data_IF_826115526649
#
_entry.id   IF_826115526649
#
_cell.length_a   1.000
_cell.length_b   1.000
_cell.length_c   1.000
_cell.angle_alpha   90.00
_cell.angle_beta   90.00
_cell.angle_gamma   90.00
#
_symmetry.space_group_name_H-M   'P 1'
#
loop_
_entity.id
_entity.type
_entity.pdbx_description
1 polymer ?
#
# COMPACT_ATOMS: atom_id res chain seq x y z
N UNK A 1 -22.44 0.81 -22.71
CA UNK A 1 -24.04 1.60 -22.89
C UNK A 1 -24.87 1.30 -22.46
N UNK A 2 -26.00 0.41 -23.41
CA UNK A 2 -26.90 -0.23 -23.45
C UNK A 2 -27.51 -0.76 -22.11
N UNK A 3 -26.07 -1.72 -22.09
CA UNK A 3 -26.20 -3.20 -20.54
C UNK A 3 -25.94 -2.23 -19.34
N UNK A 4 -25.01 -0.77 -19.54
CA UNK A 4 -25.18 -0.45 -17.97
C UNK A 4 -26.64 0.47 -18.00
N UNK A 5 -27.34 0.98 -18.38
CA UNK A 5 -28.80 1.02 -18.85
C UNK A 5 -29.74 0.51 -18.52
N UNK A 6 -29.83 -0.64 -18.92
CA UNK A 6 -30.36 -2.42 -18.18
C UNK A 6 -30.20 -2.58 -16.96
N UNK A 7 -29.02 -2.30 -16.83
CA UNK A 7 -28.73 -3.06 -15.34
C UNK A 7 -29.14 -1.80 -14.37
N UNK A 8 -28.92 -0.76 -14.26
CA UNK A 8 -29.03 0.50 -13.50
C UNK A 8 -30.75 0.47 -12.96
N UNK A 9 -31.49 0.55 -14.89
CA UNK A 9 -33.37 0.75 -14.60
C UNK A 9 -33.64 -1.03 -13.62
N UNK A 10 -32.94 -2.16 -13.84
CA UNK A 10 -33.27 -2.96 -12.97
C UNK A 10 -32.73 -3.20 -11.66
N UNK A 11 -31.48 -2.42 -11.28
CA UNK A 11 -31.17 -2.69 -10.23
C UNK A 11 -30.44 -0.88 -9.50
N UNK A 12 -31.28 -0.35 -9.07
CA UNK A 12 -30.98 1.24 -9.01
C UNK A 12 -29.79 1.89 -8.32
N UNK A 13 -29.40 0.91 -7.30
CA UNK A 13 -28.17 1.18 -6.43
C UNK A 13 -26.73 0.29 -6.90
N UNK A 14 -27.25 -0.64 -8.13
CA UNK A 14 -26.39 -1.18 -8.86
C UNK A 14 -25.12 -0.13 -9.08
N UNK A 15 -23.80 -0.16 -8.95
CA UNK A 15 -22.36 0.28 -9.52
C UNK A 15 -21.79 -0.44 -11.03
N UNK A 16 -21.97 0.32 -11.97
CA UNK A 16 -21.90 -0.44 -12.75
C UNK A 16 -20.62 0.49 -13.59
N UNK A 17 -19.18 -0.23 -13.63
CA UNK A 17 -17.91 0.00 -14.48
C UNK A 17 -18.20 -0.22 -16.19
N UNK A 18 -18.26 0.82 -16.83
CA UNK A 18 -17.86 0.28 -18.33
C UNK A 18 -16.42 0.02 -18.92
N UNK A 19 -15.49 -1.23 -19.11
CA UNK A 19 -14.54 -1.02 -19.83
C UNK A 19 -13.33 -0.34 -20.46
N UNK A 20 -14.80 -0.05 -21.59
CA UNK A 20 -14.61 1.53 -22.67
C UNK A 20 -13.69 2.64 -21.78
N UNK A 21 -14.93 3.12 -20.38
CA UNK A 21 -14.90 4.08 -19.89
C UNK A 21 -13.25 3.96 -18.89
N UNK A 22 -13.14 2.86 -18.63
CA UNK A 22 -12.00 2.53 -17.48
C UNK A 22 -10.74 2.56 -18.02
N UNK A 23 -10.84 1.91 -19.29
CA UNK A 23 -9.43 1.83 -20.17
C UNK A 23 -9.87 1.29 -21.26
N UNK A 24 -9.98 2.79 -22.38
CA UNK A 24 -10.14 2.55 -23.54
C UNK A 24 -9.09 2.56 -24.40
N UNK A 25 -8.12 1.28 -24.00
CA UNK A 25 -7.13 0.68 -25.17
C UNK A 25 -7.00 -0.30 -25.25
N UNK A 26 -6.54 -0.62 -26.43
CA UNK A 26 -6.89 -2.36 -27.30
C UNK A 26 -6.06 -3.32 -26.16
N UNK A 27 -6.36 -4.59 -25.84
CA UNK A 27 -6.08 -5.86 -25.26
C UNK A 27 -6.96 -5.84 -24.16
N UNK A 28 -8.31 -6.92 -24.86
CA UNK A 28 -9.35 -6.84 -23.69
C UNK A 28 -9.06 -7.82 -22.55
N UNK A 29 -8.43 -9.00 -22.56
CA UNK A 29 -7.55 -9.58 -21.18
C UNK A 29 -7.59 -8.28 -20.03
N UNK A 30 -6.53 -6.89 -20.28
CA UNK A 30 -5.84 -6.28 -19.44
C UNK A 30 -7.02 -4.85 -19.38
N UNK A 31 -7.77 -4.56 -20.41
CA UNK A 31 -9.30 -3.77 -20.00
C UNK A 31 -10.62 -4.50 -18.91
N UNK A 32 -10.51 -6.08 -19.04
CA UNK A 32 -11.08 -6.47 -18.37
C UNK A 32 -10.61 -6.54 -16.62
N UNK A 33 -9.19 -6.68 -16.57
CA UNK A 33 -8.63 -7.19 -15.33
C UNK A 33 -9.01 -5.27 -14.75
N UNK A 34 -8.70 -4.46 -15.86
CA UNK A 34 -8.54 -2.67 -14.99
C UNK A 34 -9.82 -2.33 -14.35
N UNK A 35 -10.89 -2.75 -15.57
CA UNK A 35 -12.68 -2.36 -14.97
C UNK A 35 -13.08 -3.33 -13.51
N UNK A 36 -12.21 -4.58 -13.39
CA UNK A 36 -12.64 -5.53 -12.16
C UNK A 36 -12.05 -4.77 -11.02
N UNK A 37 -10.75 -3.96 -10.84
CA UNK A 37 -10.37 -3.60 -9.75
C UNK A 37 -10.76 -1.97 -9.72
N UNK A 38 -11.29 -1.30 -10.77
CA UNK A 38 -12.16 -0.16 -10.55
C UNK A 38 -13.01 -0.70 -10.42
N UNK A 39 -14.07 -1.47 -10.44
CA UNK A 39 -15.32 -1.53 -9.96
C UNK A 39 -15.42 -2.69 -7.86
N UNK A 40 -14.34 -3.31 -7.67
CA UNK A 40 -13.87 -3.43 -6.54
C UNK A 40 -13.61 -2.44 -5.58
N UNK A 41 -13.27 -1.42 -5.92
CA UNK A 41 -12.86 -0.12 -4.91
C UNK A 41 -13.53 1.08 -5.40
N UNK A 42 -14.66 0.94 -6.36
CA UNK A 42 -15.54 2.31 -5.91
C UNK A 42 -16.14 2.52 -4.95
N UNK A 43 -16.80 1.40 -4.60
CA UNK A 43 -17.65 1.99 -3.31
C UNK A 43 -17.04 2.23 -2.45
N UNK A 44 -15.65 2.05 -1.86
CA UNK A 44 -14.63 2.55 -0.81
C UNK A 44 -14.34 3.90 -1.01
N UNK A 45 -13.95 3.98 -2.09
CA UNK A 45 -13.59 5.06 -2.73
C UNK A 45 -14.09 6.29 -2.51
N UNK A 46 -15.83 5.86 -3.19
CA UNK A 46 -16.60 7.08 -3.38
C UNK A 46 -16.66 7.60 -1.70
N UNK A 47 -16.80 6.67 -0.56
CA UNK A 47 -17.28 6.90 1.19
C UNK A 47 -16.21 7.86 1.01
N UNK A 48 -14.57 7.23 1.00
CA UNK A 48 -13.41 8.32 1.42
C UNK A 48 -13.45 9.55 0.78
N UNK A 49 -14.05 9.37 -0.51
CA UNK A 49 -14.36 11.05 -1.28
C UNK A 49 -15.40 11.53 -0.65
N UNK A 50 -16.34 11.06 -0.13
CA UNK A 50 -17.29 11.82 0.50
C UNK A 50 -16.88 12.59 1.44
N UNK A 51 -16.13 11.46 2.68
CA UNK A 51 -15.89 11.99 3.95
C UNK A 51 -14.64 13.01 3.90
N UNK A 52 -13.80 13.04 2.61
CA UNK A 52 -13.06 13.97 2.85
C UNK A 52 -13.41 15.60 2.58
N UNK A 53 -14.54 15.51 1.23
CA UNK A 53 -15.24 16.54 1.16
C UNK A 53 -16.02 17.28 2.25
N UNK A 54 -16.53 16.62 3.10
CA UNK A 54 -17.73 16.88 4.18
C UNK A 54 -16.30 17.61 5.15
N UNK A 55 -15.13 16.93 5.47
CA UNK A 55 -14.38 17.36 6.26
C UNK A 55 -13.57 18.51 5.76
N UNK A 56 -13.35 18.92 4.54
CA UNK A 56 -13.35 20.44 4.40
C UNK A 56 -14.44 21.20 4.37
N UNK A 57 -15.75 21.08 3.97
CA UNK A 57 -16.79 21.74 4.07
C UNK A 57 -16.96 22.27 5.73
N UNK A 58 -16.11 21.10 6.63
CA UNK A 58 -16.90 21.37 7.98
C UNK A 58 -16.16 22.28 8.82
N UNK A 59 -14.44 22.63 7.76
CA UNK A 59 -13.58 23.27 8.42
C UNK A 59 -13.19 25.07 7.39
N UNK A 60 -14.82 24.40 6.23
CA UNK A 60 -14.65 26.06 5.70
C UNK A 60 -13.46 26.10 4.32
N UNK A 61 -13.29 24.92 4.49
CA UNK A 61 -11.59 25.28 3.60
C UNK A 61 -12.46 25.24 1.95
N UNK A 62 -11.77 26.10 1.15
CA UNK A 62 -12.46 26.05 -0.47
C UNK A 62 -11.22 25.52 -1.39
N UNK A 63 -10.98 24.69 -1.37
CA UNK A 63 -9.71 24.58 -2.40
C UNK A 63 -9.54 23.60 -3.15
N UNK A 64 -8.55 23.79 -4.59
CA UNK A 64 -9.46 22.61 -5.83
C UNK A 64 -8.21 21.17 -5.03
N UNK A 65 -8.93 20.22 -5.02
CA UNK A 65 -8.28 18.83 -4.31
C UNK A 65 -7.87 18.27 -5.51
N UNK A 66 -6.80 17.68 -5.47
CA UNK A 66 -6.06 16.89 -6.40
C UNK A 66 -5.54 15.01 -5.50
N UNK A 67 -5.98 14.15 -6.33
CA UNK A 67 -5.10 12.85 -5.88
C UNK A 67 -3.81 12.47 -6.80
N UNK A 68 -2.95 11.90 -5.88
CA UNK A 68 -2.03 10.99 -6.61
C UNK A 68 -1.99 9.63 -7.36
N UNK A 69 -1.53 9.83 -8.82
CA UNK A 69 -1.71 8.67 -9.32
C UNK A 69 -0.44 7.44 -9.34
N UNK A 70 -0.56 6.22 -9.51
CA UNK A 70 0.55 5.67 -9.98
C UNK A 70 1.87 5.98 -10.70
N UNK A 71 1.37 6.95 -11.41
CA UNK A 71 2.50 7.24 -12.59
C UNK A 71 2.89 8.56 -11.93
N UNK A 72 3.15 8.91 -10.83
CA UNK A 72 3.44 10.10 -10.12
C UNK A 72 2.72 11.28 -10.39
N UNK A 73 1.89 11.40 -11.09
CA UNK A 73 1.14 12.65 -11.78
C UNK A 73 -0.28 12.90 -11.19
N UNK A 74 -0.79 14.01 -10.78
CA UNK A 74 -2.13 14.14 -10.17
C UNK A 74 -3.32 13.82 -11.48
N UNK A 75 -4.16 13.53 -10.56
CA UNK A 75 -5.89 14.12 -10.81
C UNK A 75 -7.26 14.40 -10.09
N UNK A 76 -7.80 15.43 -10.44
CA UNK A 76 -9.43 16.10 -9.70
C UNK A 76 -9.61 14.80 -8.77
N UNK A 77 -9.67 15.14 -7.47
CA UNK A 77 -10.45 14.31 -6.85
C UNK A 77 -11.90 13.58 -7.37
N UNK A 78 -12.33 14.97 -8.00
CA UNK A 78 -14.16 14.24 -8.18
C UNK A 78 -13.82 13.30 -9.82
N UNK A 79 -12.92 13.67 -10.64
CA UNK A 79 -12.25 12.26 -11.46
C UNK A 79 -12.37 11.35 -11.41
N UNK A 80 -11.31 10.93 -9.96
CA UNK A 80 -11.03 9.53 -9.67
C UNK A 80 -12.39 8.91 -9.44
N UNK A 81 -13.44 10.11 -9.00
CA UNK A 81 -14.95 8.65 -8.88
C UNK A 81 -15.39 7.95 -9.44
N UNK A 82 -14.88 7.90 -10.98
CA UNK A 82 -14.92 6.96 -11.97
C UNK A 82 -13.78 5.63 -12.25
N UNK A 83 -12.49 6.24 -11.75
CA UNK A 83 -11.47 5.23 -11.91
C UNK A 83 -10.52 5.74 -11.01
N UNK A 84 -10.83 5.20 -9.86
CA UNK A 84 -10.60 4.74 -8.65
C UNK A 84 -9.13 4.27 -8.71
N UNK A 85 -9.02 3.33 -9.20
CA UNK A 85 -8.05 1.98 -9.78
C UNK A 85 -6.76 2.97 -10.15
N UNK A 86 -7.04 4.47 -10.81
CA UNK A 86 -5.70 4.99 -11.43
C UNK A 86 -4.31 5.42 -9.57
N UNK A 87 -5.29 5.31 -8.53
CA UNK A 87 -4.48 5.67 -7.28
C UNK A 87 -3.81 4.44 -7.00
N UNK A 88 -3.95 3.61 -7.59
CA UNK A 88 -3.45 2.32 -6.65
C UNK A 88 -1.48 2.49 -6.70
N UNK A 89 -0.99 2.15 -5.78
CA UNK A 89 0.89 2.54 -5.82
C UNK A 89 0.83 4.03 -5.62
N UNK A 90 0.21 4.39 -5.06
CA UNK A 90 -0.27 5.92 -4.94
C UNK A 90 0.88 6.31 -3.95
N UNK A 91 1.40 5.73 -3.28
CA UNK A 91 2.32 6.02 -2.13
C UNK A 91 3.36 5.85 -2.31
N UNK A 92 4.00 4.87 -2.93
CA UNK A 92 5.36 4.63 -3.50
C UNK A 92 5.24 5.66 -4.85
N UNK A 93 4.73 6.13 -5.26
CA UNK A 93 4.49 7.13 -6.45
C UNK A 93 5.48 8.37 -5.88
N UNK A 94 4.30 8.40 -4.92
CA UNK A 94 4.66 10.02 -3.72
C UNK A 94 6.16 9.76 -2.97
N UNK A 95 6.52 8.85 -3.05
CA UNK A 95 8.11 8.41 -1.74
C UNK A 95 8.93 8.88 -2.99
N UNK A 96 8.81 8.55 -4.37
CA UNK A 96 9.81 7.85 -5.74
C UNK A 96 9.83 9.45 -6.12
N UNK A 97 8.73 10.41 -6.32
CA UNK A 97 8.50 11.63 -6.59
C UNK A 97 9.10 12.58 -5.32
N UNK A 98 9.00 12.18 -3.80
CA UNK A 98 9.70 12.95 -2.81
C UNK A 98 11.35 12.93 -3.05
N UNK A 99 11.63 11.70 -3.27
CA UNK A 99 13.40 11.36 -3.34
C UNK A 99 13.74 11.96 -4.95
N UNK A 100 13.44 12.07 -5.95
CA UNK A 100 13.61 12.93 -7.31
C UNK A 100 13.74 14.25 -6.89
N UNK A 101 12.88 14.83 -5.91
CA UNK A 101 12.85 16.33 -5.78
C UNK A 101 13.27 16.86 -4.43
N UNK A 102 14.16 15.86 -4.10
CA UNK A 102 15.08 15.75 -2.20
C UNK A 102 16.63 15.53 -3.12
N UNK A 103 16.74 14.58 -4.32
CA UNK A 103 18.24 14.46 -4.76
C UNK A 103 18.65 15.57 -5.54
N UNK A 104 17.54 15.36 -6.39
CA UNK A 104 17.90 16.65 -8.12
C UNK A 104 19.20 16.47 -8.75
N UNK A 105 19.40 15.34 -8.86
CA UNK A 105 20.57 14.66 -9.18
C UNK A 105 20.33 13.92 -10.02
N UNK A 106 21.64 13.24 -11.05
CA UNK A 106 21.22 12.10 -12.35
C UNK A 106 21.70 10.94 -11.73
N UNK A 107 21.88 10.42 -10.47
CA UNK A 107 22.31 9.16 -10.09
C UNK A 107 21.45 8.23 -10.45
N UNK A 108 21.28 7.22 -10.65
CA UNK A 108 20.65 5.41 -10.10
C UNK A 108 20.25 5.56 -8.95
N UNK A 109 18.91 5.46 -8.54
CA UNK A 109 18.79 5.21 -6.88
C UNK A 109 17.76 4.56 -6.79
N UNK A 110 17.83 3.39 -5.36
CA UNK A 110 16.55 2.48 -5.36
C UNK A 110 15.80 3.59 -4.04
N UNK A 111 14.84 3.47 -4.34
CA UNK A 111 13.86 4.09 -2.96
C UNK A 111 12.78 3.10 -2.33
N UNK A 112 13.41 3.27 -1.19
CA UNK A 112 12.59 1.68 -0.46
C UNK A 112 11.75 2.20 1.13
N UNK A 113 10.74 1.71 0.08
CA UNK A 113 9.26 3.39 1.25
C UNK A 113 8.49 1.83 2.26
N UNK A 114 9.15 1.66 3.68
CA UNK A 114 8.89 0.59 4.54
C UNK A 114 7.80 1.37 5.21
N UNK A 115 6.52 0.78 5.30
CA UNK A 115 5.31 1.18 5.99
C UNK A 115 5.37 0.38 6.65
N UNK A 116 3.77 -0.04 7.72
CA UNK A 116 3.42 -0.97 8.70
C UNK A 116 3.13 -2.67 8.01
N UNK A 117 2.63 -2.13 6.73
CA UNK A 117 2.14 -3.65 6.57
C UNK A 117 3.37 -4.29 4.76
N UNK A 118 3.89 -3.31 4.67
CA UNK A 118 4.37 -3.16 3.13
C UNK A 118 5.56 -2.63 2.84
N UNK A 119 6.38 -3.03 1.98
CA UNK A 119 8.26 -2.28 1.71
C UNK A 119 8.03 -2.43 0.04
N UNK A 120 8.12 -1.17 -0.33
CA UNK A 120 7.62 -1.09 -1.74
C UNK A 120 9.20 0.14 -2.40
N UNK A 121 9.17 -0.84 -3.58
CA UNK A 121 10.63 -0.83 -4.05
C UNK A 121 10.45 0.18 -5.25
N UNK A 122 11.17 1.07 -5.57
CA UNK A 122 11.05 1.87 -6.67
C UNK A 122 12.48 1.87 -7.23
N UNK A 123 12.46 2.24 -8.72
CA UNK A 123 14.22 2.80 -9.05
C UNK A 123 13.85 3.79 -9.94
N UNK A 124 14.74 4.97 -9.67
CA UNK A 124 15.06 6.43 -10.35
C UNK A 124 16.66 5.94 -10.84
N UNK A 125 16.53 5.91 -12.51
CA UNK A 125 17.32 5.99 -13.33
C UNK A 125 17.94 7.29 -14.04
N UNK A 126 19.03 7.92 -14.13
CA UNK A 126 19.66 8.55 -14.50
C UNK A 126 18.49 10.35 -13.83
N UNK A 127 18.49 9.94 -12.40
CA UNK A 127 17.67 11.16 -12.05
C UNK A 127 15.40 11.09 -12.75
N UNK A 128 15.56 10.15 -13.34
CA UNK A 128 14.27 9.88 -13.99
C UNK A 128 13.33 8.67 -12.75
N UNK A 129 12.29 8.47 -12.58
CA UNK A 129 11.48 7.75 -12.91
C UNK A 129 11.26 6.10 -12.79
N UNK A 130 11.34 5.62 -12.83
CA UNK A 130 11.71 4.20 -13.80
C UNK A 130 10.19 3.72 -13.88
N UNK A 131 9.20 3.91 -14.65
CA UNK A 131 8.15 3.77 -15.37
C UNK A 131 7.99 2.08 -16.16
N UNK A 132 6.75 1.21 -15.58
CA UNK A 132 6.13 0.35 -15.46
C UNK A 132 6.03 0.00 -17.28
N UNK A 133 7.04 -0.60 -17.94
CA UNK A 133 6.83 -0.94 -19.64
C UNK A 133 5.13 -1.27 -19.73
N UNK A 134 4.68 -2.55 -18.82
CA UNK A 134 3.51 -3.11 -19.08
C UNK A 134 2.13 -2.50 -18.10
N UNK A 135 2.65 -1.35 -18.07
CA UNK A 135 1.82 -0.54 -16.42
C UNK A 135 1.59 -1.58 -15.10
N UNK A 136 0.52 -0.80 -14.12
CA UNK A 136 0.33 -1.18 -12.74
C UNK A 136 0.36 -3.15 -13.01
N UNK A 137 0.97 -3.99 -12.35
CA UNK A 137 0.72 -4.96 -12.07
C UNK A 137 0.33 -5.60 -10.47
N UNK A 138 -0.93 -6.11 -10.39
CA UNK A 138 -1.39 -6.05 -9.24
C UNK A 138 -1.82 -7.94 -9.00
N UNK A 139 -1.12 -8.22 -8.21
CA UNK A 139 -1.58 -9.95 -8.13
C UNK A 139 -1.25 -11.00 -9.52
N UNK A 140 -0.17 -10.42 -9.63
CA UNK A 140 0.16 -10.89 -11.31
C UNK A 140 -0.31 -10.70 -12.68
N UNK A 141 -1.59 -9.83 -12.41
CA UNK A 141 -2.29 -9.40 -13.88
C UNK A 141 -1.98 -7.72 -13.76
N UNK A 142 -1.51 -7.75 -15.20
CA UNK A 142 -1.20 -5.95 -15.82
C UNK A 142 -2.51 -5.47 -16.07
N UNK A 143 -2.40 -4.19 -15.64
CA UNK A 143 -3.60 -3.69 -15.89
C UNK A 143 -3.22 -1.97 -16.96
N UNK A 144 -4.09 -1.40 -17.15
CA UNK A 144 -4.10 -0.49 -18.38
C UNK A 144 -3.69 0.54 -17.28
N UNK A 145 -3.76 1.01 -16.38
CA UNK A 145 -3.23 2.05 -15.33
C UNK A 145 -1.41 2.10 -15.37
N UNK A 146 -0.99 3.43 -15.89
CA UNK A 146 0.14 4.16 -16.00
C UNK A 146 0.74 4.17 -14.60
N UNK A 147 1.95 3.10 -14.56
CA UNK A 147 2.26 3.36 -12.95
C UNK A 147 4.10 3.13 -13.13
N UNK A 148 4.55 3.59 -12.01
CA UNK A 148 6.12 3.46 -11.85
C UNK A 148 6.25 2.08 -11.74
N UNK A 149 7.58 1.35 -12.09
CA UNK A 149 8.49 -0.02 -11.69
C UNK A 149 8.43 0.26 -10.32
N UNK A 150 7.42 -0.82 -9.60
CA UNK A 150 7.26 -1.05 -8.12
C UNK A 150 7.22 -2.58 -8.03
N UNK A 151 7.85 -3.02 -7.41
CA UNK A 151 8.04 -3.78 -6.32
C UNK A 151 7.65 -4.03 -4.74
N UNK A 152 6.57 -4.66 -4.53
CA UNK A 152 6.23 -4.37 -3.15
C UNK A 152 6.32 -5.89 -2.73
N UNK A 153 6.28 -5.61 -1.20
CA UNK A 153 6.90 -7.02 -0.46
C UNK A 153 5.95 -7.00 0.89
N UNK A 154 5.36 -8.19 0.88
CA UNK A 154 4.55 -8.15 2.20
C UNK A 154 4.89 -8.05 3.71
N UNK A 155 6.00 -7.03 3.61
CA UNK A 155 7.16 -6.89 4.78
C UNK A 155 6.83 -5.84 5.42
N UNK A 156 7.04 -5.72 6.56
CA UNK A 156 6.74 -4.16 6.99
C UNK A 156 6.62 -3.90 8.69
N UNK A 157 6.86 -2.60 9.19
CA UNK A 157 6.85 -2.73 10.61
C UNK A 157 5.79 -3.71 11.63
N UNK A 158 4.63 -3.64 11.36
CA UNK A 158 3.44 -4.29 11.80
C UNK A 158 3.69 -5.79 11.72
N UNK A 159 4.64 -6.31 10.66
CA UNK A 159 4.48 -7.81 10.12
C UNK A 159 4.42 -8.47 11.20
N UNK A 160 3.31 -9.45 11.51
CA UNK A 160 3.59 -10.53 12.41
C UNK A 160 4.61 -11.50 12.57
N UNK A 161 5.27 -11.87 13.44
CA UNK A 161 6.13 -12.52 14.03
C UNK A 161 5.73 -13.74 14.13
N UNK A 162 6.02 -15.22 13.33
CA UNK A 162 5.44 -16.58 13.45
C UNK A 162 6.66 -17.71 14.51
N UNK A 163 6.20 -18.47 15.38
CA UNK A 163 7.02 -19.30 15.03
C UNK A 163 6.49 -20.47 14.75
N UNK A 164 7.05 -21.44 13.62
CA UNK A 164 6.51 -22.64 12.96
C UNK A 164 7.25 -23.92 13.06
N UNK A 165 7.09 -24.88 14.04
CA UNK A 165 7.92 -26.25 14.31
C UNK A 165 9.40 -25.46 14.32
N UNK A 166 9.74 -24.74 15.05
CA UNK A 166 11.06 -24.61 15.45
C UNK A 166 11.43 -22.92 14.23
N UNK A 167 10.96 -22.76 13.14
CA UNK A 167 11.27 -21.69 12.26
C UNK A 167 10.51 -20.43 12.39
N UNK A 168 11.20 -19.34 12.33
CA UNK A 168 10.63 -18.16 12.47
C UNK A 168 10.23 -17.63 10.89
N UNK A 169 9.07 -17.31 11.14
CA UNK A 169 8.08 -16.64 10.21
C UNK A 169 7.94 -15.44 10.32
N UNK A 170 8.19 -14.21 9.53
CA UNK A 170 8.17 -12.68 9.16
C UNK A 170 7.34 -12.46 8.16
N UNK A 171 5.95 -11.89 8.81
CA UNK A 171 4.62 -11.52 7.74
C UNK A 171 3.99 -13.00 7.09
N UNK A 172 3.58 -12.94 6.14
CA UNK A 172 3.03 -11.66 5.50
C UNK A 172 1.48 -11.03 6.01
N UNK A 173 0.96 -11.31 7.52
CA UNK A 173 0.02 -11.59 7.64
C UNK A 173 0.15 -10.14 8.94
N UNK A 174 -0.55 -9.15 8.73
CA UNK A 174 -0.83 -8.43 9.89
C UNK A 174 -2.45 -8.42 11.05
N UNK A 175 -1.77 -8.31 12.17
CA UNK A 175 -2.30 -8.53 13.19
C UNK A 175 -3.33 -7.13 13.68
N UNK A 176 -2.72 -6.33 13.42
CA UNK A 176 -3.44 -4.93 14.30
C UNK A 176 -1.80 -4.10 13.76
N UNK A 177 -1.24 -3.39 15.14
CA UNK A 177 -0.26 -2.22 14.35
C UNK A 177 0.43 -3.21 16.00
N UNK A 178 2.09 -2.74 15.79
CA UNK A 178 3.10 -3.26 16.96
C UNK A 178 2.51 -3.48 18.26
N UNK A 179 2.88 -4.22 18.82
CA UNK A 179 3.00 -4.67 20.46
C UNK A 179 3.15 -3.24 21.27
N UNK A 180 4.00 -2.08 21.30
CA UNK A 180 4.61 -1.02 21.20
C UNK A 180 3.50 -0.12 21.29
N UNK A 181 2.69 0.22 20.46
CA UNK A 181 1.27 0.32 19.84
C UNK A 181 0.30 0.60 20.60
N UNK A 182 0.04 -1.14 21.36
CA UNK A 182 -1.20 -1.61 21.98
C UNK A 182 -1.59 -2.78 20.38
N UNK A 183 -0.74 -3.38 19.87
CA UNK A 183 -1.25 -4.37 19.16
C UNK A 183 -1.37 -5.94 19.98
N UNK A 184 -1.95 -6.74 18.96
CA UNK A 184 -1.94 -7.88 19.94
C UNK A 184 -0.78 -8.71 20.19
N UNK A 185 0.08 -8.51 19.16
CA UNK A 185 1.22 -9.63 19.10
C UNK A 185 2.69 -9.26 18.26
N UNK A 186 3.68 -10.07 18.64
CA UNK A 186 4.52 -9.44 18.28
C UNK A 186 5.27 -8.92 16.77
N UNK A 187 5.60 -7.86 16.45
CA UNK A 187 6.08 -7.30 14.89
C UNK A 187 7.74 -7.48 15.15
N UNK A 188 7.85 -6.41 13.63
CA UNK A 188 9.20 -6.50 13.33
C UNK A 188 9.64 -5.19 13.93
N UNK A 189 8.95 -4.63 14.40
CA UNK A 189 8.86 -2.96 14.84
C UNK A 189 8.98 -3.54 16.34
N UNK A 190 8.33 -4.68 17.17
CA UNK A 190 8.62 -4.78 18.49
C UNK A 190 10.34 -5.11 18.68
N UNK A 191 10.24 -6.13 17.49
CA UNK A 191 11.74 -6.52 17.25
C UNK A 191 12.89 -5.48 17.52
N UNK A 192 13.14 -4.76 16.79
CA UNK A 192 13.83 -3.33 16.08
C UNK A 192 13.71 -3.02 17.76
N UNK A 193 12.51 -2.19 17.92
CA UNK A 193 12.46 -1.36 19.49
C UNK A 193 13.11 -1.88 20.93
N UNK A 194 13.03 -3.30 20.86
CA UNK A 194 13.72 -3.90 21.99
C UNK A 194 14.77 -3.86 21.36
N UNK A 195 15.67 -4.91 20.26
CA UNK A 195 16.92 -4.67 19.98
C UNK A 195 17.81 -3.49 19.82
N UNK A 196 17.35 -2.95 19.12
CA UNK A 196 18.04 -0.88 18.94
C UNK A 196 17.74 -0.08 20.15
N UNK A 197 17.01 -0.67 21.21
CA UNK A 197 16.74 0.31 22.56
C UNK A 197 16.18 1.80 21.77
N UNK A 198 15.23 1.74 20.74
CA UNK A 198 15.03 2.75 20.13
C UNK A 198 13.36 3.51 20.84
N UNK A 199 13.07 2.83 21.70
CA UNK A 199 12.51 3.65 22.72
C UNK A 199 10.80 4.24 22.35
N UNK A 200 10.35 3.62 21.12
CA UNK A 200 9.45 4.18 20.48
C UNK A 200 8.27 3.12 21.14
N UNK A 201 6.89 4.03 21.41
CA UNK A 201 6.06 3.44 22.01
C UNK A 201 5.68 3.32 23.32
N UNK A 202 5.25 1.82 24.13
CA UNK A 202 5.80 1.49 24.87
C UNK A 202 6.91 0.24 24.86
N UNK A 203 7.86 0.82 25.29
CA UNK A 203 8.65 -0.25 24.51
C UNK A 203 8.93 -1.57 26.23
N UNK A 204 8.48 -1.65 27.34
CA UNK A 204 8.18 -2.81 27.73
C UNK A 204 6.95 -4.04 27.39
N UNK A 205 5.96 -2.90 26.42
CA UNK A 205 5.17 -3.65 26.23
C UNK A 205 6.01 -4.64 24.28
N UNK A 206 6.97 -4.07 23.86
CA UNK A 206 7.77 -5.21 22.85
C UNK A 206 8.26 -5.73 23.64
N UNK A 207 9.04 -5.94 24.86
CA UNK A 207 9.61 -6.73 25.50
C UNK A 207 8.57 -7.98 26.20
N UNK A 208 7.74 -7.10 26.62
CA UNK A 208 7.16 -8.29 26.89
C UNK A 208 6.82 -9.40 25.83
N UNK A 209 5.70 -8.81 25.05
CA UNK A 209 5.83 -9.43 23.99
C UNK A 209 6.02 -10.62 23.20
N UNK A 210 7.59 -9.89 23.14
CA UNK A 210 8.55 -10.75 22.75
C UNK A 210 9.35 -12.17 23.39
N UNK A 211 9.38 -11.76 25.08
CA UNK A 211 9.25 -12.90 25.78
C UNK A 211 8.36 -14.20 25.84
N UNK A 212 7.02 -13.46 25.58
CA UNK A 212 6.01 -14.67 25.28
C UNK A 212 5.69 -15.32 24.09
N UNK A 213 6.26 -14.78 23.37
CA UNK A 213 6.58 -15.91 21.99
C UNK A 213 7.93 -16.75 21.84
N UNK A 214 8.87 -15.79 22.60
CA UNK A 214 10.34 -16.96 22.65
C UNK A 214 10.47 -17.85 24.10
N UNK A 215 9.04 -17.70 24.90
CA UNK A 215 9.27 -18.96 26.25
C UNK A 215 8.31 -19.70 25.71
N UNK A 216 7.18 -19.31 24.56
CA UNK A 216 6.79 -20.61 23.89
C UNK A 216 7.74 -21.80 23.12
N UNK A 217 8.43 -21.19 22.31
CA UNK A 217 9.22 -21.68 21.63
C UNK A 217 10.71 -22.16 21.90
N UNK A 218 10.86 -21.68 23.41
CA UNK A 218 12.05 -22.67 23.81
C UNK A 218 13.36 -21.69 23.52
N UNK A 219 13.09 -20.67 22.43
CA UNK A 219 14.47 -19.65 22.11
C UNK A 219 14.78 -18.75 23.19
N UNK A 220 16.00 -18.62 23.06
CA UNK A 220 16.68 -17.09 24.02
C UNK A 220 16.31 -15.98 22.72
N UNK A 221 16.08 -15.11 24.04
CA UNK A 221 15.18 -13.72 23.04
C UNK A 221 16.16 -13.12 22.51
N UNK A 222 17.66 -12.76 22.86
CA UNK A 222 18.55 -11.91 22.01
C UNK A 222 18.95 -12.63 20.79
N UNK A 223 18.95 -14.31 20.64
CA UNK A 223 19.54 -14.70 19.45
C UNK A 223 17.81 -14.68 18.70
N UNK A 224 16.51 -15.14 19.03
CA UNK A 224 15.26 -14.90 18.37
C UNK A 224 15.07 -13.55 17.57
N UNK A 225 15.54 -12.10 18.31
CA UNK A 225 15.64 -10.68 17.97
C UNK A 225 16.56 -10.61 16.41
N UNK A 226 17.90 -11.49 16.63
CA UNK A 226 18.71 -11.54 15.39
C UNK A 226 17.89 -12.28 14.69
N UNK A 227 17.58 -13.33 14.63
CA UNK A 227 17.30 -14.16 13.74
C UNK A 227 16.32 -13.08 13.46
N UNK A 228 15.30 -12.69 13.41
CA UNK A 228 14.21 -11.64 13.27
C UNK A 228 14.79 -10.69 11.88
N UNK A 229 15.66 -10.12 12.65
CA UNK A 229 16.84 -9.23 11.98
C UNK A 229 17.23 -9.40 11.10
N UNK A 230 18.06 -10.47 10.67
CA UNK A 230 18.85 -11.36 9.47
C UNK A 230 17.73 -11.74 8.22
N UNK A 231 16.47 -11.62 8.90
CA UNK A 231 15.12 -12.31 7.74
C UNK A 231 15.12 -11.05 7.27
N UNK A 232 14.68 -9.54 7.83
CA UNK A 232 14.14 -8.66 7.41
C UNK A 232 15.21 -7.57 6.52
#
# INVERSE_FOLDING_TARGET
KKIRQLMVNKYPDMQVALGCETAGKLNFPRRAVTTYYTAMTMSRWNSFVADFEQALAHRNIKVETEVLKADGGTMPLHTSLRTPCETVFSGPAASTMGAVALTQDQRNSVVIDIGGTTSDISLIIGGEPLYASRGANIDGKYTHINSFAVRSLALGGDSEIKIDNGTILVGPRRKGEAACFGGPSATVTDVFNWQYKLNIGDFERSRFKLIEITQMAGMELETFCQAVVDIV
#
